data_IF_639174778022
#
_entry.id   IF_639174778022
#
_cell.length_a   1.000
_cell.length_b   1.000
_cell.length_c   1.000
_cell.angle_alpha   90.00
_cell.angle_beta   90.00
_cell.angle_gamma   90.00
#
_symmetry.space_group_name_H-M   'P 1'
#
loop_
_entity.id
_entity.type
_entity.pdbx_description
1 polymer ?
#
# COMPACT_ATOMS: atom_id res chain seq x y z
N UNK A 1 -44.86 -2.47 -67.75
CA UNK A 1 -44.83 -1.34 -66.15
C UNK A 1 -44.25 -2.30 -64.97
N UNK A 2 -43.20 -2.08 -65.11
CA UNK A 2 -42.06 -2.89 -63.50
C UNK A 2 -42.35 -1.89 -62.37
N UNK A 3 -43.06 -2.16 -61.60
CA UNK A 3 -42.68 -1.17 -60.02
C UNK A 3 -40.94 -1.39 -59.25
N UNK A 4 -40.65 -0.66 -59.17
CA UNK A 4 -39.11 -0.98 -58.73
C UNK A 4 -39.34 -0.52 -57.13
N UNK A 5 -39.45 -1.50 -56.03
CA UNK A 5 -39.50 -1.00 -54.97
C UNK A 5 -38.07 -0.82 -54.39
N UNK A 6 -37.63 0.34 -53.77
CA UNK A 6 -36.58 1.57 -53.36
C UNK A 6 -36.80 0.50 -52.07
N UNK A 7 -35.87 -0.57 -51.43
CA UNK A 7 -35.61 -0.56 -49.97
C UNK A 7 -34.72 0.17 -49.47
N UNK A 8 -35.22 0.96 -48.51
CA UNK A 8 -34.41 2.00 -47.87
C UNK A 8 -34.21 1.23 -46.25
N UNK A 9 -32.72 0.86 -46.14
CA UNK A 9 -32.12 0.53 -45.22
C UNK A 9 -31.76 1.51 -44.46
N UNK A 10 -32.64 1.94 -43.43
CA UNK A 10 -32.21 2.54 -42.47
C UNK A 10 -31.31 1.89 -41.48
N UNK A 11 -29.87 2.24 -41.31
CA UNK A 11 -28.80 2.12 -40.64
C UNK A 11 -29.27 2.64 -39.33
N UNK A 12 -29.37 2.49 -38.12
CA UNK A 12 -30.18 3.04 -37.37
C UNK A 12 -28.58 2.61 -35.99
N UNK A 13 -27.92 3.82 -36.37
CA UNK A 13 -26.86 3.66 -35.25
C UNK A 13 -26.87 3.90 -33.61
N UNK A 14 -26.83 2.55 -33.56
CA UNK A 14 -27.38 2.42 -31.42
C UNK A 14 -25.76 3.41 -31.20
N UNK A 15 -26.36 4.87 -30.42
CA UNK A 15 -25.32 5.63 -30.02
C UNK A 15 -25.21 4.92 -28.42
N UNK A 16 -23.97 4.41 -28.45
CA UNK A 16 -23.66 3.41 -27.12
C UNK A 16 -23.17 4.38 -26.58
N UNK A 17 -23.99 4.55 -25.37
CA UNK A 17 -23.44 5.60 -24.09
C UNK A 17 -21.89 5.08 -23.67
N UNK A 18 -20.81 6.56 -23.38
CA UNK A 18 -19.79 6.30 -23.31
C UNK A 18 -19.92 4.93 -21.85
N UNK A 19 -18.87 4.17 -21.74
CA UNK A 19 -18.97 3.37 -20.65
C UNK A 19 -17.94 4.24 -19.37
N UNK A 20 -19.09 4.11 -18.38
CA UNK A 20 -18.68 4.88 -17.26
C UNK A 20 -17.62 3.51 -16.42
N UNK A 21 -16.49 3.70 -15.83
CA UNK A 21 -15.66 2.57 -15.02
C UNK A 21 -16.22 2.53 -13.99
N UNK A 22 -17.19 3.28 -12.81
CA UNK A 22 -17.49 3.19 -11.43
C UNK A 22 -15.80 3.63 -10.65
N UNK A 23 -15.20 4.13 -11.22
CA UNK A 23 -13.75 5.19 -10.38
C UNK A 23 -14.39 6.78 -10.73
N UNK A 24 -14.31 7.21 -9.58
CA UNK A 24 -14.04 8.56 -9.36
C UNK A 24 -12.63 9.27 -9.33
N UNK A 25 -12.40 10.55 -9.47
CA UNK A 25 -11.51 11.68 -8.62
C UNK A 25 -11.81 12.84 -8.61
N UNK A 26 -11.87 13.19 -7.47
CA UNK A 26 -12.09 14.37 -7.19
C UNK A 26 -13.46 15.15 -7.70
N UNK A 27 -14.64 13.66 -7.59
CA UNK A 27 -15.62 14.22 -8.22
C UNK A 27 -16.19 13.44 -9.55
N UNK A 28 -15.46 13.60 -10.52
CA UNK A 28 -15.24 13.18 -12.04
C UNK A 28 -14.93 11.76 -12.11
N UNK A 29 -16.28 11.53 -12.51
CA UNK A 29 -16.26 9.88 -13.78
C UNK A 29 -14.98 10.04 -14.44
N UNK A 30 -14.53 8.39 -14.34
CA UNK A 30 -13.43 8.00 -15.07
C UNK A 30 -14.35 7.29 -16.58
N UNK A 31 -14.83 7.43 -17.40
CA UNK A 31 -15.26 7.14 -18.47
C UNK A 31 -14.06 7.06 -19.80
N UNK A 32 -14.86 6.12 -20.30
CA UNK A 32 -14.10 5.51 -22.20
C UNK A 32 -13.63 6.95 -23.10
N UNK A 33 -13.90 8.13 -22.60
CA UNK A 33 -13.67 9.62 -23.05
C UNK A 33 -12.24 10.01 -22.36
N UNK A 34 -12.08 9.84 -21.10
CA UNK A 34 -11.03 10.62 -20.28
C UNK A 34 -9.91 9.43 -20.06
N UNK A 35 -10.27 8.28 -19.85
CA UNK A 35 -9.84 6.77 -19.03
C UNK A 35 -8.14 7.43 -19.61
N UNK A 36 -7.41 7.83 -20.45
CA UNK A 36 -6.52 7.40 -21.32
C UNK A 36 -5.11 8.88 -20.83
N UNK A 37 -6.12 9.84 -20.15
CA UNK A 37 -5.56 11.44 -19.51
C UNK A 37 -6.50 11.79 -18.49
N UNK A 38 -6.35 11.87 -16.93
CA UNK A 38 -7.16 12.13 -16.34
C UNK A 38 -6.26 13.43 -15.19
N UNK A 39 -5.08 13.61 -16.25
CA UNK A 39 -4.81 15.06 -15.54
C UNK A 39 -5.06 16.71 -16.09
N UNK A 40 -6.21 16.58 -16.93
CA UNK A 40 -7.53 17.47 -17.00
C UNK A 40 -7.90 17.62 -15.46
N UNK A 41 -8.44 16.72 -14.94
CA UNK A 41 -9.30 16.62 -13.86
C UNK A 41 -8.53 17.55 -12.78
N UNK A 42 -9.57 18.85 -12.09
CA UNK A 42 -9.14 19.55 -11.40
C UNK A 42 -8.54 18.95 -9.84
N UNK A 43 -7.27 19.75 -9.63
CA UNK A 43 -6.45 19.57 -8.65
C UNK A 43 -5.77 17.95 -8.58
N UNK A 44 -5.83 17.35 -10.04
CA UNK A 44 -4.79 16.25 -10.52
C UNK A 44 -3.48 16.70 -11.11
N UNK A 45 -2.23 16.25 -10.67
CA UNK A 45 -1.65 16.59 -11.40
C UNK A 45 -0.32 15.69 -11.86
N UNK A 46 0.82 15.53 -12.78
CA UNK A 46 1.73 13.94 -12.93
C UNK A 46 0.54 13.47 -14.14
N UNK A 47 0.82 12.28 -14.14
CA UNK A 47 0.25 11.29 -14.72
C UNK A 47 -0.31 10.14 -14.68
N UNK A 48 -1.80 10.26 -14.61
CA UNK A 48 -2.61 9.39 -14.09
C UNK A 48 -3.46 8.78 -15.43
N UNK A 49 -3.51 7.24 -15.40
CA UNK A 49 -4.43 6.84 -16.26
C UNK A 49 -5.17 5.74 -16.00
N UNK A 50 -6.29 5.32 -16.74
CA UNK A 50 -7.06 4.32 -16.77
C UNK A 50 -7.13 3.74 -17.89
N UNK A 51 -6.64 1.94 -17.69
CA UNK A 51 -6.65 0.94 -18.66
C UNK A 51 -8.32 0.39 -18.25
N UNK A 52 -8.89 0.21 -19.43
CA UNK A 52 -9.82 -0.87 -18.56
C UNK A 52 -10.19 -1.87 -19.32
N UNK A 53 -8.74 -2.69 -20.13
CA UNK A 53 -8.90 -4.08 -20.61
C UNK A 53 -7.93 -4.74 -19.45
N UNK A 54 -7.00 -4.08 -19.05
CA UNK A 54 -6.82 -4.61 -17.35
C UNK A 54 -7.35 -4.32 -15.97
N UNK A 55 -8.48 -3.08 -16.09
CA UNK A 55 -9.00 -2.68 -14.93
C UNK A 55 -7.39 -1.88 -14.23
N UNK A 56 -6.50 -1.07 -14.57
CA UNK A 56 -5.35 -0.64 -13.79
C UNK A 56 -5.77 1.05 -14.07
N UNK A 57 -5.54 1.19 -12.87
CA UNK A 57 -5.19 2.89 -13.07
C UNK A 57 -3.61 3.33 -12.31
N UNK A 58 -3.28 4.22 -13.16
CA UNK A 58 -1.88 4.08 -13.00
C UNK A 58 -1.58 5.70 -12.38
N UNK A 59 -1.13 5.83 -11.28
CA UNK A 59 -0.33 6.82 -10.88
C UNK A 59 0.84 6.90 -11.12
N UNK A 60 1.55 8.04 -11.93
CA UNK A 60 2.92 8.54 -11.93
C UNK A 60 3.42 9.40 -11.63
N UNK A 61 4.17 9.79 -10.63
CA UNK A 61 4.57 11.11 -10.31
C UNK A 61 3.72 12.16 -9.85
N UNK A 62 2.11 11.49 -9.98
CA UNK A 62 0.79 12.10 -9.52
C UNK A 62 0.45 12.76 -8.60
N UNK A 63 0.07 13.80 -8.43
CA UNK A 63 -0.36 14.52 -7.10
C UNK A 63 -1.60 14.90 -7.36
N UNK A 64 -2.99 14.12 -6.81
CA UNK A 64 -4.74 14.68 -6.23
C UNK A 64 -4.64 15.06 -4.88
N UNK A 65 -5.19 16.60 -5.27
CA UNK A 65 -5.65 17.27 -4.31
C UNK A 65 -7.04 17.46 -4.60
N UNK A 66 -7.90 16.75 -3.12
CA UNK A 66 -9.13 16.91 -2.92
C UNK A 66 -9.66 18.59 -2.97
N UNK A 67 -10.62 18.51 -3.96
CA UNK A 67 -11.83 19.41 -3.92
C UNK A 67 -13.23 19.50 -3.29
N UNK A 68 -13.45 21.09 -2.58
CA UNK A 68 -14.44 20.73 -2.21
C UNK A 68 -14.76 19.65 -0.70
N UNK A 69 -15.50 18.34 -0.57
CA UNK A 69 -16.29 17.93 -0.09
C UNK A 69 -15.88 16.38 -0.88
N UNK A 70 -15.55 16.57 -1.98
CA UNK A 70 -14.98 15.40 -3.20
C UNK A 70 -13.74 14.23 -2.01
N UNK A 71 -13.92 13.08 -2.32
CA UNK A 71 -13.19 12.02 -2.37
C UNK A 71 -11.77 12.10 -3.34
N UNK A 72 -10.80 12.44 -2.68
CA UNK A 72 -9.69 12.33 -3.80
C UNK A 72 -9.73 11.15 -4.94
N UNK A 73 -9.83 9.83 -4.82
CA UNK A 73 -10.29 8.43 -5.59
C UNK A 73 -11.14 7.93 -4.65
N UNK A 74 -12.16 7.46 -5.35
CA UNK A 74 -13.42 6.58 -5.20
C UNK A 74 -13.58 5.46 -5.88
N UNK A 75 -13.59 4.11 -6.02
CA UNK A 75 -14.11 3.28 -6.52
C UNK A 75 -15.31 2.78 -6.00
N UNK A 76 -16.17 2.31 -6.78
CA UNK A 76 -17.62 2.62 -6.38
C UNK A 76 -17.99 0.89 -7.13
N UNK A 77 -17.57 0.54 -8.02
CA UNK A 77 -18.13 -0.40 -9.05
C UNK A 77 -17.04 -1.38 -10.08
N UNK A 78 -15.34 -0.54 -9.74
CA UNK A 78 -14.52 -1.38 -10.75
C UNK A 78 -14.20 -2.21 -9.99
N UNK A 79 -14.80 -3.87 -10.14
CA UNK A 79 -14.48 -5.18 -9.37
C UNK A 79 -12.50 -5.54 -9.97
N UNK A 80 -12.20 -5.60 -8.86
CA UNK A 80 -10.58 -6.04 -9.27
C UNK A 80 -9.60 -4.77 -9.45
N UNK A 81 -9.94 -3.88 -9.27
CA UNK A 81 -9.13 -2.23 -9.55
C UNK A 81 -8.08 -2.62 -9.16
N UNK A 82 -7.08 -2.21 -10.21
CA UNK A 82 -5.37 -2.77 -9.50
C UNK A 82 -4.90 -0.53 -10.06
N UNK A 83 -4.66 0.03 -8.68
CA UNK A 83 -3.79 1.05 -8.46
C UNK A 83 -2.24 0.96 -8.73
N UNK A 84 -1.93 1.29 -9.71
CA UNK A 84 -0.14 0.53 -9.75
C UNK A 84 0.74 1.91 -9.54
N UNK A 85 1.66 2.11 -8.77
CA UNK A 85 2.06 3.18 -8.33
C UNK A 85 3.65 3.17 -9.30
N UNK A 86 4.06 4.68 -9.74
CA UNK A 86 5.32 4.53 -10.50
C UNK A 86 5.65 5.56 -10.04
N UNK A 87 6.91 5.58 -9.25
CA UNK A 87 7.79 7.22 -8.65
C UNK A 87 7.13 7.67 -7.40
N UNK A 88 7.38 8.68 -7.24
CA UNK A 88 6.30 9.69 -6.06
C UNK A 88 5.22 9.83 -6.30
N UNK A 89 4.45 9.20 -5.40
CA UNK A 89 2.69 9.65 -5.98
C UNK A 89 1.85 10.42 -4.58
N UNK A 90 1.26 11.52 -4.66
CA UNK A 90 0.61 11.98 -3.24
C UNK A 90 -0.64 12.45 -3.48
N UNK A 91 -1.69 12.08 -2.15
CA UNK A 91 -2.76 12.17 -2.18
C UNK A 91 -3.04 12.99 -0.72
N UNK A 92 -3.91 14.33 -1.23
CA UNK A 92 -3.91 15.38 0.12
C UNK A 92 -5.36 15.62 0.20
N UNK A 93 -5.98 15.26 1.40
CA UNK A 93 -7.75 15.95 1.06
C UNK A 93 -8.04 16.48 2.76
N UNK A 94 -8.46 17.54 2.98
CA UNK A 94 -8.52 18.29 4.26
C UNK A 94 -9.88 18.18 4.33
N UNK A 95 -11.07 18.29 3.57
CA UNK A 95 -12.34 17.95 4.00
C UNK A 95 -12.58 16.63 3.62
N UNK A 96 -12.21 15.58 3.13
CA UNK A 96 -13.17 14.66 2.97
C UNK A 96 -11.85 13.21 2.95
N UNK A 97 -12.38 11.92 2.88
CA UNK A 97 -11.65 10.70 2.63
C UNK A 97 -10.67 10.76 1.34
N UNK A 98 -9.70 10.62 1.95
CA UNK A 98 -8.27 9.99 0.74
C UNK A 98 -8.85 9.19 -0.02
N UNK A 99 -8.80 8.57 -0.08
CA UNK A 99 -9.17 6.95 -0.55
C UNK A 99 -10.47 6.35 0.09
N UNK A 100 -11.60 5.91 -0.94
CA UNK A 100 -12.81 5.32 -0.68
C UNK A 100 -12.60 3.91 -1.94
N UNK A 101 -12.88 2.44 -1.28
CA UNK A 101 -13.42 1.45 -2.35
C UNK A 101 -14.33 0.93 -1.37
N UNK A 102 -15.49 0.49 -1.80
CA UNK A 102 -16.39 -0.43 -2.25
C UNK A 102 -16.98 -1.44 -3.42
N UNK A 103 -15.46 -1.82 -3.68
CA UNK A 103 -15.39 -2.81 -5.00
C UNK A 103 -13.43 -3.50 -4.19
N UNK A 104 -13.72 -4.51 -4.59
CA UNK A 104 -12.21 -5.49 -4.00
C UNK A 104 -11.12 -4.32 -4.94
N UNK A 105 -9.74 -3.77 -4.37
CA UNK A 105 -8.96 -3.11 -5.09
C UNK A 105 -7.74 -3.23 -4.14
N UNK A 106 -6.62 -3.57 -5.36
CA UNK A 106 -5.14 -3.52 -4.80
C UNK A 106 -4.49 -2.27 -5.12
N UNK A 107 -3.98 -1.96 -4.01
CA UNK A 107 -2.57 -0.83 -4.21
C UNK A 107 -1.66 -1.42 -4.44
N UNK A 108 -0.43 -1.09 -5.80
CA UNK A 108 0.55 -1.70 -6.29
C UNK A 108 1.62 -1.12 -6.61
N UNK A 109 2.57 -1.86 -7.03
CA UNK A 109 3.90 -1.31 -7.72
C UNK A 109 5.28 -0.83 -7.05
N UNK A 110 6.02 -0.19 -7.89
CA UNK A 110 7.53 -0.45 -7.24
C UNK A 110 7.55 1.04 -7.04
N UNK A 111 6.44 2.37 -6.83
CA UNK A 111 6.46 3.48 -5.94
C UNK A 111 6.24 3.77 -4.77
N UNK A 112 6.07 5.16 -4.28
CA UNK A 112 5.36 5.31 -3.10
C UNK A 112 4.12 5.95 -3.28
N UNK A 113 3.15 5.86 -2.64
CA UNK A 113 2.13 6.89 -1.88
C UNK A 113 2.55 7.44 -1.06
N UNK A 114 2.60 8.89 -0.58
CA UNK A 114 1.93 9.64 0.45
C UNK A 114 0.68 9.93 0.67
N UNK A 115 -0.04 9.74 1.62
CA UNK A 115 -1.46 10.29 2.09
C UNK A 115 -1.64 11.42 3.13
N UNK A 116 -2.07 12.41 2.86
CA UNK A 116 -2.57 13.45 4.16
C UNK A 116 -4.06 13.47 3.99
N UNK A 117 -4.29 13.62 5.07
CA UNK A 117 -5.79 14.19 5.21
C UNK A 117 -6.18 14.65 6.74
N UNK A 118 -7.02 15.35 6.86
CA UNK A 118 -7.26 16.38 7.66
C UNK A 118 -8.64 15.96 8.52
N UNK A 119 -9.58 15.83 8.20
CA UNK A 119 -11.08 16.00 8.64
C UNK A 119 -11.24 14.72 8.75
N UNK A 120 -11.14 13.49 7.57
CA UNK A 120 -11.68 12.37 7.33
C UNK A 120 -10.64 11.30 7.27
N UNK A 121 -10.76 10.06 6.88
CA UNK A 121 -10.10 8.87 6.79
C UNK A 121 -8.87 9.10 5.98
N UNK A 122 -7.60 8.44 5.92
CA UNK A 122 -6.76 8.62 4.86
C UNK A 122 -7.47 7.87 3.59
N UNK A 123 -7.47 6.42 4.39
CA UNK A 123 -7.93 4.82 3.20
C UNK A 123 -9.31 4.50 4.00
N UNK A 124 -10.37 4.15 3.31
CA UNK A 124 -12.00 3.84 3.93
C UNK A 124 -12.14 2.58 2.69
N UNK A 125 -12.41 1.44 3.60
CA UNK A 125 -12.54 0.43 1.99
C UNK A 125 -13.48 -0.32 3.18
N UNK A 126 -15.05 -0.51 2.37
CA UNK A 126 -16.48 -0.66 3.20
C UNK A 126 -16.81 -2.17 2.71
N UNK A 127 -16.90 -3.39 2.94
CA UNK A 127 -17.61 -4.40 2.67
C UNK A 127 -16.82 -5.41 1.64
N UNK A 128 -15.11 -4.71 1.62
CA UNK A 128 -14.58 -5.12 0.35
C UNK A 128 -13.04 -5.44 1.09
N UNK A 129 -12.79 -6.58 0.03
CA UNK A 129 -11.04 -6.72 1.00
C UNK A 129 -10.47 -5.53 -0.09
N UNK A 130 -9.01 -5.24 0.59
CA UNK A 130 -7.78 -4.28 0.14
C UNK A 130 -6.80 -4.50 0.23
N UNK A 131 -6.26 -5.05 -0.84
CA UNK A 131 -4.28 -5.33 -0.61
C UNK A 131 -3.73 -4.77 -1.06
N UNK A 132 -2.51 -4.36 0.02
CA UNK A 132 -1.24 -3.59 -0.33
C UNK A 132 -0.14 -4.28 -0.62
N UNK A 133 0.31 -4.35 -1.98
CA UNK A 133 1.41 -5.40 -2.34
C UNK A 133 2.54 -4.50 -3.16
N UNK A 134 3.66 -5.15 -2.66
CA UNK A 134 5.20 -4.79 -3.79
C UNK A 134 5.17 -3.04 -3.77
N UNK A 135 4.53 -2.26 -2.80
CA UNK A 135 4.72 -1.06 -2.74
C UNK A 135 5.12 0.12 -1.53
N UNK A 136 5.58 1.01 -1.27
CA UNK A 136 5.77 2.01 -0.20
C UNK A 136 4.28 3.01 0.10
N UNK A 137 3.61 3.20 1.34
CA UNK A 137 2.42 4.01 1.23
C UNK A 137 2.72 4.47 3.04
N UNK A 138 2.98 5.51 2.62
CA UNK A 138 3.18 6.40 3.97
C UNK A 138 1.40 7.63 4.30
N UNK A 139 1.35 7.67 5.48
CA UNK A 139 -0.48 8.21 5.99
C UNK A 139 0.41 9.69 6.80
N UNK A 140 -0.71 10.31 6.55
CA UNK A 140 -0.53 10.86 8.08
C UNK A 140 -2.12 11.80 8.07
N UNK A 141 -2.94 11.22 9.11
CA UNK A 141 -4.01 11.51 9.06
C UNK A 141 -4.34 12.22 10.66
N UNK A 142 -4.79 13.04 10.59
CA UNK A 142 -5.39 14.65 11.69
C UNK A 142 -6.66 13.45 11.88
N UNK A 143 -7.10 12.62 11.54
CA UNK A 143 -8.25 11.86 11.67
C UNK A 143 -7.49 10.45 12.06
N UNK A 144 -8.28 9.40 11.24
CA UNK A 144 -7.99 7.97 11.43
C UNK A 144 -7.31 7.55 9.91
N UNK A 145 -6.54 6.44 10.10
CA UNK A 145 -5.78 6.39 9.03
C UNK A 145 -6.14 4.96 7.80
N UNK A 146 -6.27 4.10 8.06
CA UNK A 146 -6.86 2.62 6.92
C UNK A 146 -8.34 2.26 8.08
N UNK A 147 -9.13 2.52 7.65
CA UNK A 147 -10.23 1.72 7.85
C UNK A 147 -11.30 1.25 6.93
N UNK A 148 -11.59 0.02 7.69
CA UNK A 148 -12.63 -0.80 7.38
C UNK A 148 -14.25 -0.83 6.93
N UNK A 149 -14.66 0.19 7.82
CA UNK A 149 -15.93 0.64 7.25
C UNK A 149 -17.03 0.02 7.49
N UNK A 150 -17.49 0.05 8.77
CA UNK A 150 -18.22 -1.10 9.45
C UNK A 150 -17.78 -2.32 9.87
N UNK A 151 -17.80 -2.82 11.16
CA UNK A 151 -18.14 -3.91 11.03
C UNK A 151 -17.69 -4.91 10.39
N UNK A 152 -16.82 -5.41 9.45
CA UNK A 152 -17.53 -6.72 8.44
C UNK A 152 -16.07 -7.50 8.37
N UNK A 153 -16.51 -9.05 8.19
CA UNK A 153 -15.48 -10.05 7.80
C UNK A 153 -15.10 -9.92 6.71
N UNK A 154 -15.80 -9.18 5.53
CA UNK A 154 -15.79 -8.61 4.41
C UNK A 154 -14.38 -7.92 4.39
N UNK A 155 -14.32 -7.09 5.14
CA UNK A 155 -13.02 -5.99 4.83
C UNK A 155 -11.98 -6.46 5.33
N UNK A 156 -11.56 -7.12 5.08
CA UNK A 156 -10.10 -7.58 5.63
C UNK A 156 -9.19 -6.70 4.35
N UNK A 157 -7.40 -6.31 5.07
CA UNK A 157 -6.67 -6.03 4.71
C UNK A 157 -5.78 -6.54 4.35
N UNK A 158 -4.82 -6.83 3.39
CA UNK A 158 -3.95 -7.73 2.61
C UNK A 158 -2.62 -7.12 2.69
N UNK A 159 -1.48 -7.26 3.39
CA UNK A 159 -0.38 -6.74 3.22
C UNK A 159 0.85 -6.98 2.15
N UNK A 160 1.60 -7.03 1.44
CA UNK A 160 2.12 -8.25 0.84
C UNK A 160 3.54 -7.38 0.41
N UNK A 161 4.69 -8.12 0.91
CA UNK A 161 5.85 -7.72 0.72
C UNK A 161 5.88 -5.64 0.32
N UNK A 162 5.07 -5.06 1.74
CA UNK A 162 5.29 -3.61 1.54
C UNK A 162 5.39 -3.06 2.65
N UNK A 163 6.21 -1.82 2.52
CA UNK A 163 5.75 -1.07 3.75
C UNK A 163 4.82 0.02 3.63
N UNK A 164 4.25 -0.32 5.06
CA UNK A 164 3.03 1.10 5.15
C UNK A 164 3.37 1.57 6.38
N UNK A 165 3.67 3.32 6.32
CA UNK A 165 3.55 3.65 7.21
C UNK A 165 3.22 4.35 7.94
N UNK A 166 1.62 4.70 9.33
CA UNK A 166 0.66 5.10 9.61
C UNK A 166 0.89 5.93 10.79
N UNK A 167 0.90 7.18 10.41
CA UNK A 167 0.54 8.72 11.84
C UNK A 167 -1.11 8.94 11.98
N UNK A 168 -1.43 8.73 12.70
CA UNK A 168 -2.79 8.71 12.87
C UNK A 168 -3.61 8.93 14.07
N UNK A 169 -4.05 10.24 14.31
CA UNK A 169 -4.79 10.48 15.65
C UNK A 169 -5.56 9.97 16.15
N UNK A 170 -7.17 9.13 15.50
CA UNK A 170 -8.09 8.52 16.43
C UNK A 170 -7.71 7.11 15.99
N UNK A 171 -6.95 6.38 15.09
CA UNK A 171 -6.35 5.08 15.54
C UNK A 171 -5.57 4.92 14.12
N UNK A 172 -4.98 3.86 13.83
CA UNK A 172 -3.97 3.67 13.04
C UNK A 172 -4.98 2.93 11.65
N UNK A 173 -4.94 1.66 12.43
CA UNK A 173 -5.93 0.47 11.34
C UNK A 173 -7.05 0.04 12.09
N UNK A 174 -8.13 0.17 11.78
CA UNK A 174 -9.41 -0.04 12.85
C UNK A 174 -10.29 -0.46 11.75
N UNK A 175 -11.13 -1.16 12.70
CA UNK A 175 -13.01 -1.06 12.24
C UNK A 175 -13.03 -2.32 10.81
N UNK A 176 -12.18 -3.22 10.83
CA UNK A 176 -12.22 -4.09 10.01
C UNK A 176 -11.54 -5.68 9.99
N UNK A 177 -11.99 -6.08 9.60
CA UNK A 177 -12.94 -7.82 9.83
C UNK A 177 -11.61 -8.88 9.77
N UNK A 178 -10.64 -8.20 9.01
CA UNK A 178 -8.63 -9.30 9.92
C UNK A 178 -7.69 -8.84 8.70
N UNK A 179 -6.46 -9.04 9.06
CA UNK A 179 -4.88 -8.84 8.53
C UNK A 179 -4.60 -10.21 8.06
N UNK A 180 -4.24 -9.90 6.85
CA UNK A 180 -3.07 -11.17 6.38
C UNK A 180 -1.77 -10.27 6.10
N UNK A 181 -0.90 -10.86 6.86
CA UNK A 181 0.73 -10.31 6.64
C UNK A 181 1.49 -11.29 5.96
N UNK A 182 1.76 -10.81 4.15
CA UNK A 182 2.71 -11.40 3.35
C UNK A 182 4.07 -11.18 3.21
N UNK A 183 5.14 -11.50 3.92
CA UNK A 183 6.58 -10.93 3.33
C UNK A 183 6.75 -9.60 3.92
N UNK A 184 5.90 -9.02 5.63
CA UNK A 184 5.90 -7.88 6.18
C UNK A 184 5.69 -8.50 7.62
N UNK A 185 5.84 -7.73 8.42
CA UNK A 185 5.30 -7.64 9.74
C UNK A 185 4.80 -6.46 10.14
N UNK A 186 3.94 -6.32 11.79
CA UNK A 186 4.04 -5.47 12.39
C UNK A 186 4.89 -4.67 12.61
N UNK A 187 5.57 -3.71 12.64
CA UNK A 187 7.60 -3.50 13.06
C UNK A 187 7.28 -2.85 14.36
N UNK A 188 6.45 -1.70 14.54
CA UNK A 188 6.30 -0.76 15.17
C UNK A 188 4.52 -0.52 15.54
N UNK A 189 4.76 -0.07 16.43
CA UNK A 189 4.76 -0.57 17.99
C UNK A 189 5.11 -2.01 18.05
N UNK A 190 5.97 -2.53 19.39
CA UNK A 190 5.22 -3.75 18.99
C UNK A 190 4.00 -4.07 20.63
N UNK A 191 4.08 -5.25 20.02
CA UNK A 191 2.65 -6.17 20.56
C UNK A 191 1.65 -6.09 20.54
N UNK A 192 1.96 -5.45 18.87
CA UNK A 192 0.09 -4.97 18.32
C UNK A 192 -0.55 -6.05 17.66
N UNK A 193 -1.67 -6.69 18.01
CA UNK A 193 -2.57 -7.58 17.57
C UNK A 193 -3.40 -7.19 16.69
N UNK A 194 -4.22 -7.89 15.58
CA UNK A 194 -5.41 -7.95 15.49
C UNK A 194 -6.43 -8.54 16.57
N UNK A 195 -7.25 -7.37 17.16
CA UNK A 195 -8.18 -7.52 18.36
C UNK A 195 -9.51 -7.71 17.88
N UNK A 196 -9.88 -8.61 17.89
CA UNK A 196 -11.74 -9.03 17.61
C UNK A 196 -12.96 -8.44 18.25
N UNK A 197 -12.24 -8.06 20.04
CA UNK A 197 -13.19 -7.25 20.45
C UNK A 197 -13.42 -5.68 19.85
N UNK A 198 -12.27 -4.97 19.33
CA UNK A 198 -12.42 -3.62 19.03
C UNK A 198 -12.32 -3.90 17.42
N UNK A 199 -12.23 -4.82 16.37
CA UNK A 199 -12.09 -5.28 15.16
C UNK A 199 -10.69 -3.99 15.14
N UNK A 200 -9.65 -3.71 15.19
CA UNK A 200 -8.88 -3.19 14.92
C UNK A 200 -7.44 -3.76 15.15
N UNK A 201 -6.57 -2.90 14.80
CA UNK A 201 -4.95 -2.81 15.25
C UNK A 201 -5.09 -2.23 16.88
N UNK A 202 -4.66 -3.23 17.95
CA UNK A 202 -4.70 -2.88 19.28
C UNK A 202 -3.47 -3.40 19.90
N UNK A 203 -3.46 -2.97 21.61
CA UNK A 203 -2.26 -3.17 22.40
C UNK A 203 -3.34 -2.90 23.48
N UNK A 204 -3.32 -4.59 24.23
CA UNK A 204 -4.10 -4.50 25.67
C UNK A 204 -5.92 -4.46 25.30
N UNK A 205 -6.20 -4.22 24.12
CA UNK A 205 -7.37 -4.22 23.62
C UNK A 205 -7.84 -2.59 23.35
N UNK A 206 -6.32 -1.74 23.42
CA UNK A 206 -6.62 -0.65 23.23
C UNK A 206 -6.05 0.06 21.63
N UNK A 207 -6.61 0.57 20.87
CA UNK A 207 -6.32 0.77 19.80
C UNK A 207 -5.24 1.51 19.14
N UNK A 208 -4.25 1.27 18.49
CA UNK A 208 -3.33 1.50 18.17
C UNK A 208 -3.56 3.44 17.30
N UNK A 209 -3.04 4.10 18.69
CA UNK A 209 -2.87 5.56 17.62
C UNK A 209 -1.26 5.83 17.78
N UNK A 210 -1.04 7.22 16.99
CA UNK A 210 -0.19 7.79 16.66
C UNK A 210 0.26 7.05 15.47
N UNK A 211 1.83 5.98 15.98
CA UNK A 211 2.44 5.66 14.64
C UNK A 211 2.37 3.96 14.81
N UNK A 212 1.59 3.75 13.60
CA UNK A 212 2.04 1.99 13.09
C UNK A 212 2.73 1.92 11.71
N UNK A 213 3.81 1.05 12.04
CA UNK A 213 4.43 0.63 10.86
C UNK A 213 4.37 -0.54 10.35
N UNK A 214 4.02 -1.36 8.91
CA UNK A 214 3.70 -2.90 9.05
C UNK A 214 4.92 -2.56 7.99
N UNK A 215 5.92 -3.90 7.95
CA UNK A 215 6.92 -3.57 6.50
C UNK A 215 7.97 -4.81 6.81
N UNK A 216 8.65 -4.98 5.93
CA UNK A 216 9.76 -6.30 6.39
C UNK A 216 10.33 -6.63 7.59
N UNK A 217 10.93 -7.38 8.21
CA UNK A 217 10.81 -7.44 9.96
C UNK A 217 12.17 -6.92 9.42
N UNK A 218 12.81 -6.15 10.77
CA UNK A 218 14.20 -5.99 11.19
C UNK A 218 14.43 -6.73 11.90
N UNK A 219 15.13 -8.18 12.01
CA UNK A 219 15.73 -8.63 12.66
C UNK A 219 16.46 -8.30 13.93
N UNK A 220 16.17 -6.94 14.18
CA UNK A 220 17.04 -5.97 15.02
C UNK A 220 18.58 -6.25 15.10
N UNK A 221 19.45 -6.40 14.22
CA UNK A 221 20.49 -6.48 14.12
C UNK A 221 21.36 -5.72 12.71
N UNK A 222 22.36 -5.79 13.21
CA UNK A 222 23.14 -4.75 12.11
C UNK A 222 24.77 -5.30 11.72
N UNK A 223 25.15 -5.59 10.23
CA UNK A 223 26.49 -5.82 9.70
C UNK A 223 27.09 -5.10 9.37
N UNK A 224 27.75 -4.69 9.36
CA UNK A 224 28.80 -3.54 8.98
C UNK A 224 28.09 -1.95 9.01
N UNK A 225 26.93 -2.21 9.68
CA UNK A 225 26.14 -0.76 9.74
C UNK A 225 24.57 -0.94 8.93
N UNK A 226 24.87 -2.07 8.20
CA UNK A 226 23.21 -2.06 7.43
C UNK A 226 22.44 -3.60 8.64
N UNK A 227 21.28 -3.07 8.40
CA UNK A 227 20.28 -3.65 8.80
C UNK A 227 19.98 -4.97 8.61
N UNK A 228 19.98 -6.35 8.91
CA UNK A 228 19.93 -7.27 8.87
C UNK A 228 18.25 -7.73 8.35
N UNK A 229 17.91 -7.97 7.45
CA UNK A 229 16.66 -7.86 6.98
C UNK A 229 15.98 -9.32 6.14
N UNK A 230 14.50 -9.42 6.08
CA UNK A 230 14.15 -10.68 4.97
C UNK A 230 14.93 -10.73 3.79
N UNK A 231 15.14 -9.68 2.90
CA UNK A 231 15.86 -9.58 1.98
C UNK A 231 17.20 -9.91 1.63
N UNK A 232 18.04 -9.73 2.75
CA UNK A 232 19.48 -9.97 2.89
C UNK A 232 20.13 -10.87 3.71
N UNK A 233 18.98 -11.38 4.79
CA UNK A 233 19.91 -12.14 5.91
C UNK A 233 20.31 -13.43 5.14
N UNK A 234 19.67 -14.33 3.98
CA UNK A 234 20.58 -15.53 3.39
C UNK A 234 22.09 -15.46 2.99
N UNK A 235 22.48 -14.06 2.81
CA UNK A 235 23.74 -13.66 1.92
C UNK A 235 23.91 -12.25 2.99
N UNK A 236 24.70 -12.22 3.89
CA UNK A 236 25.12 -10.54 3.99
C UNK A 236 26.57 -10.28 3.72
N UNK A 237 26.78 -11.10 2.32
CA UNK A 237 28.55 -10.67 1.93
C UNK A 237 28.34 -9.58 0.27
N UNK A 238 26.74 -9.74 0.25
CA UNK A 238 26.85 -8.25 -0.46
C UNK A 238 26.90 -6.84 0.05
N UNK A 239 26.82 -6.85 1.31
CA UNK A 239 27.29 -5.64 1.93
C UNK A 239 28.36 -5.34 2.15
N UNK A 240 28.88 -3.73 1.70
CA UNK A 240 30.28 -3.34 1.45
C UNK A 240 31.10 -3.67 2.78
N UNK A 241 32.13 -4.09 2.55
CA UNK A 241 32.98 -4.35 3.97
C UNK A 241 33.02 -5.52 4.20
N UNK A 242 32.05 -6.48 3.56
CA UNK A 242 31.65 -7.74 4.10
C UNK A 242 31.86 -9.24 3.22
N UNK A 243 33.09 -9.98 3.58
CA UNK A 243 33.53 -11.13 2.73
C UNK A 243 32.93 -12.25 3.49
N UNK A 244 33.74 -13.34 2.94
CA UNK A 244 33.29 -14.81 3.27
C UNK A 244 31.57 -15.31 3.28
N UNK A 245 31.04 -16.30 3.82
CA UNK A 245 29.70 -16.63 4.56
C UNK A 245 29.18 -16.19 5.38
N UNK A 246 28.64 -14.87 5.28
CA UNK A 246 27.69 -14.65 6.45
C UNK A 246 26.23 -14.73 6.30
N UNK A 247 25.62 -15.03 6.86
CA UNK A 247 23.93 -15.29 7.11
C UNK A 247 23.54 -15.48 7.99
N UNK A 248 22.34 -14.64 8.23
CA UNK A 248 21.22 -14.82 9.61
C UNK A 248 20.11 -15.90 9.35
N UNK A 249 19.57 -17.22 10.15
CA UNK A 249 18.64 -17.52 10.60
C UNK A 249 17.73 -16.81 11.31
N UNK A 250 16.61 -16.16 10.92
CA UNK A 250 15.53 -15.33 11.77
C UNK A 250 14.68 -16.19 12.50
N UNK A 251 14.99 -17.50 12.26
CA UNK A 251 13.58 -18.59 13.16
C UNK A 251 14.91 -18.97 14.29
N UNK A 252 16.30 -19.49 14.11
CA UNK A 252 17.26 -20.09 14.89
C UNK A 252 17.50 -19.46 15.90
N UNK A 253 17.74 -17.57 14.91
CA UNK A 253 18.11 -16.58 15.37
C UNK A 253 20.03 -16.84 15.32
N UNK A 254 20.65 -17.02 14.62
CA UNK A 254 21.78 -17.61 14.30
C UNK A 254 22.10 -16.60 13.60
N UNK A 255 23.34 -16.31 13.30
CA UNK A 255 23.83 -15.64 12.69
C UNK A 255 25.60 -16.42 12.62
N UNK A 256 25.51 -16.62 10.75
CA UNK A 256 26.95 -17.47 10.71
C UNK A 256 27.74 -17.00 10.03
N UNK A 257 29.12 -16.92 10.79
CA UNK A 257 30.27 -16.35 10.14
C UNK A 257 31.38 -17.89 9.95
N UNK A 258 31.32 -17.73 8.72
CA UNK A 258 32.06 -18.71 7.97
C UNK A 258 33.34 -18.16 7.13
N UNK A 259 34.47 -18.13 7.49
CA UNK A 259 36.11 -17.72 6.99
C UNK A 259 35.49 -16.05 6.62
N UNK A 260 34.99 -15.48 7.45
CA UNK A 260 33.89 -13.98 7.51
C UNK A 260 34.95 -12.90 7.92
N UNK A 261 35.08 -11.95 7.08
CA UNK A 261 35.66 -10.91 7.50
C UNK A 261 34.34 -9.76 7.49
N UNK A 262 34.36 -8.54 8.52
CA UNK A 262 33.51 -7.78 8.50
C UNK A 262 34.45 -6.59 8.26
N UNK A 263 34.58 -5.30 7.83
CA UNK A 263 35.11 -4.37 7.65
C UNK A 263 34.22 -2.89 7.71
N UNK A 264 33.56 -2.44 8.84
CA UNK A 264 32.23 -1.82 8.93
C UNK A 264 32.15 -0.83 7.98
N UNK A 265 33.85 -0.18 7.52
CA UNK A 265 33.23 1.10 6.51
C UNK A 265 33.63 2.46 7.23
N UNK A 266 32.78 3.21 7.25
CA UNK A 266 32.30 4.20 8.24
C UNK A 266 31.51 4.14 9.29
N UNK A 267 31.03 2.58 9.70
CA UNK A 267 30.67 2.70 11.08
C UNK A 267 31.24 1.86 11.92
N UNK A 268 31.59 2.12 13.01
CA UNK A 268 32.28 1.65 14.19
C UNK A 268 31.96 0.49 14.54
N UNK A 269 31.06 0.08 14.17
CA UNK A 269 30.27 -1.37 14.97
C UNK A 269 30.26 -2.39 13.94
N UNK A 270 31.03 -3.62 13.78
CA UNK A 270 31.22 -4.70 12.80
C UNK A 270 29.64 -5.42 13.25
N UNK A 271 29.14 -5.76 13.89
CA UNK A 271 27.90 -6.43 14.02
C UNK A 271 27.36 -5.81 15.71
N UNK A 272 26.07 -5.10 15.93
CA UNK A 272 25.37 -4.84 16.37
C UNK A 272 23.88 -5.24 16.38
N UNK A 273 23.64 -5.64 17.82
CA UNK A 273 22.43 -6.45 18.49
C UNK A 273 21.87 -5.18 19.01
N UNK A 274 20.77 -4.72 18.61
CA UNK A 274 19.82 -4.33 19.28
C UNK A 274 18.59 -4.47 19.87
N UNK A 275 18.39 -5.65 19.56
CA UNK A 275 16.74 -5.87 20.64
C UNK A 275 16.66 -7.93 19.64
N UNK A 276 18.02 -8.13 19.61
CA UNK A 276 17.94 -9.61 19.18
C UNK A 276 18.16 -10.43 20.59
N UNK A 277 16.89 -10.90 21.26
CA UNK A 277 17.17 -11.84 22.53
C UNK A 277 17.67 -12.99 21.92
N UNK A 278 18.49 -13.66 22.19
CA UNK A 278 18.99 -15.36 22.67
C UNK A 278 19.94 -15.12 21.12
N UNK A 279 20.63 -14.06 20.88
CA UNK A 279 21.01 -14.10 19.29
C UNK A 279 22.07 -15.21 19.62
N UNK A 280 22.48 -15.94 18.83
CA UNK A 280 23.43 -16.94 18.54
C UNK A 280 24.48 -16.65 17.42
N UNK A 281 25.95 -16.67 17.92
CA UNK A 281 26.67 -16.35 16.83
C UNK A 281 27.63 -18.04 16.53
N UNK A 282 27.38 -18.13 15.31
CA UNK A 282 28.43 -19.44 14.90
C UNK A 282 29.49 -18.48 14.53
N UNK A 283 30.77 -19.56 14.58
CA UNK A 283 31.84 -19.13 14.06
C UNK A 283 32.34 -20.04 13.23
N UNK A 284 32.66 -20.07 12.12
CA UNK A 284 33.11 -21.86 11.64
C UNK A 284 34.53 -21.09 10.36
N UNK A 285 35.74 -21.85 10.79
CA UNK A 285 37.10 -21.43 10.16
C UNK A 285 38.29 -20.81 11.10
#
# INVERSE_FOLDING_TARGET
>A
MALVVLLAVFTVATMQAAADYGIVINGYSVWEKNCNDLSGIKGVTGSVKYDPATKTLTLENATITGIGKERCLFNSECEGLRIVLKGSNRIVNNEEVGMEFRSATTICGPGTLDIRTNKKEAILFIYVPLTIEDCEITINSENTGIVGGFISEKSVLTVRNSRVDVNAKNGCVVYFGGIVLEDCAIVQPKGVVFDKGCMSLAIDGEIVKGRLLIGKPNYAISVAGVAVTKDNCNDLSVIDGVSGIVKYDGITRTLTLENATIAPGKSTVGIFNADCNDLTINVIG
#
